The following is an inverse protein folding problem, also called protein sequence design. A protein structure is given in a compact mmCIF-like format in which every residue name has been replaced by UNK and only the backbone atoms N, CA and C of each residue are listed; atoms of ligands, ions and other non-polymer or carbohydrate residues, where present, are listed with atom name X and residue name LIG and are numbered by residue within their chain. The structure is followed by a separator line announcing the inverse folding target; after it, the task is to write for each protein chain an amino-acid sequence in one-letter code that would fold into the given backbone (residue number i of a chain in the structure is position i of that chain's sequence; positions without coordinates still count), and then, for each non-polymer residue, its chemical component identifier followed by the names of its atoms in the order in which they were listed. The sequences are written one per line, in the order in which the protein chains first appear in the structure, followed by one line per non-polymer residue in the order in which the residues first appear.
data_IF_406702541399
#
_entry.id   IF_406702541399
#
_cell.length_a   1.000
_cell.length_b   1.000
_cell.length_c   1.000
_cell.angle_alpha   90.00
_cell.angle_beta   90.00
_cell.angle_gamma   90.00
#
_symmetry.space_group_name_H-M   'P 1'
#
loop_
_entity.id
_entity.type
_entity.pdbx_description
1 polymer ?
#
# COMPACT_ATOMS: atom_id res chain seq x y z
N UNK A 1 -17.38 -36.94 1.89
CA UNK A 1 -16.06 -37.02 2.72
C UNK A 1 -15.63 -35.63 2.30
N UNK A 2 -15.09 -35.27 3.89
CA UNK A 2 -15.65 -33.90 4.32
C UNK A 2 -14.41 -32.91 3.56
N UNK A 3 -14.36 -31.96 3.40
CA UNK A 3 -13.53 -30.52 3.87
C UNK A 3 -12.59 -30.55 4.86
N UNK A 4 -12.39 -31.38 5.88
CA UNK A 4 -11.77 -31.51 6.43
C UNK A 4 -10.66 -32.10 5.77
N UNK A 5 -10.65 -33.35 5.08
CA UNK A 5 -9.38 -33.86 4.43
C UNK A 5 -8.93 -32.69 3.10
N UNK A 6 -9.83 -31.69 2.17
CA UNK A 6 -9.24 -31.06 1.46
C UNK A 6 -8.39 -30.08 1.84
N UNK A 7 -8.94 -29.51 3.64
CA UNK A 7 -8.21 -28.71 4.07
C UNK A 7 -6.55 -29.03 4.50
N UNK A 8 -6.75 -30.49 4.79
CA UNK A 8 -5.72 -31.07 5.29
C UNK A 8 -4.22 -31.59 4.05
N UNK A 9 -5.63 -31.82 2.94
CA UNK A 9 -4.40 -31.46 1.78
C UNK A 9 -4.07 -30.73 0.97
N UNK A 10 -4.82 -29.36 1.23
CA UNK A 10 -4.19 -28.24 0.98
C UNK A 10 -3.33 -27.24 1.71
N UNK A 11 -3.15 -27.82 2.95
CA UNK A 11 -1.80 -27.61 3.97
C UNK A 11 -0.29 -28.73 3.84
N UNK A 12 -0.74 -29.97 3.24
CA UNK A 12 0.27 -30.67 2.89
C UNK A 12 0.97 -29.95 1.44
N UNK A 13 0.51 -29.37 0.97
CA UNK A 13 0.91 -28.91 -0.92
C UNK A 13 1.66 -27.37 -0.13
N UNK A 14 1.32 -27.03 0.56
CA UNK A 14 2.33 -25.42 0.82
C UNK A 14 3.42 -25.09 2.02
N UNK A 15 4.87 -25.95 1.07
CA UNK A 15 5.98 -25.13 2.13
C UNK A 15 5.99 -23.49 3.04
N UNK A 16 6.52 -24.22 4.03
CA UNK A 16 6.31 -22.97 4.90
C UNK A 16 7.28 -21.52 4.25
N UNK A 17 6.30 -20.89 3.27
CA UNK A 17 7.05 -19.60 2.66
C UNK A 17 5.76 -18.77 4.14
N UNK A 18 6.89 -17.91 4.19
CA UNK A 18 5.44 -16.47 5.09
C UNK A 18 4.85 -16.18 4.45
N UNK A 19 3.90 -16.86 4.74
CA UNK A 19 2.39 -16.32 3.72
C UNK A 19 1.70 -15.15 4.91
N UNK A 20 1.62 -14.18 4.16
CA UNK A 20 0.95 -13.13 4.58
C UNK A 20 -0.56 -13.40 5.33
N UNK A 21 -0.96 -14.40 4.98
CA UNK A 21 -2.31 -15.22 5.12
C UNK A 21 -3.32 -14.13 5.42
N UNK A 22 -3.93 -14.11 6.38
CA UNK A 22 -5.55 -12.85 6.51
C UNK A 22 -5.02 -11.50 6.76
N UNK A 23 -3.84 -10.88 6.81
CA UNK A 23 -3.06 -9.75 6.43
C UNK A 23 -2.84 -9.67 4.83
N UNK A 24 -3.51 -10.59 3.86
CA UNK A 24 -3.39 -10.46 2.28
C UNK A 24 -3.79 -8.83 2.28
N UNK A 25 -5.41 -8.86 2.56
CA UNK A 25 -6.19 -7.84 2.29
C UNK A 25 -6.25 -6.94 3.40
N UNK A 26 -5.28 -6.45 4.47
CA UNK A 26 -4.61 -5.30 4.92
C UNK A 26 -3.57 -4.72 4.47
N UNK A 27 -2.93 -5.67 3.58
CA UNK A 27 -1.94 -5.48 2.74
C UNK A 27 -2.16 -4.59 1.54
N UNK A 28 -3.23 -5.66 0.44
CA UNK A 28 -4.02 -4.80 -0.19
C UNK A 28 -4.92 -3.19 -0.02
N UNK A 29 -5.05 -3.28 0.76
CA UNK A 29 -5.84 -2.21 1.39
C UNK A 29 -4.67 -0.85 1.27
N UNK A 30 -4.11 -1.33 2.27
CA UNK A 30 -2.89 -0.03 1.88
C UNK A 30 -2.24 0.15 0.65
N UNK A 31 -2.22 -1.05 0.00
CA UNK A 31 -2.08 -0.99 -1.47
C UNK A 31 -2.89 -0.04 -2.19
N UNK A 32 -3.99 -0.35 -2.23
CA UNK A 32 -4.93 0.51 -3.22
C UNK A 32 -4.98 2.08 -2.35
N UNK A 33 -4.80 2.55 -1.36
CA UNK A 33 -4.22 3.42 -1.05
C UNK A 33 -3.21 4.25 -1.39
N UNK A 34 -2.04 3.84 -1.25
CA UNK A 34 -0.52 4.24 -2.10
C UNK A 34 -1.08 4.32 -3.80
N UNK A 35 -2.06 3.30 -4.12
CA UNK A 35 -2.00 3.36 -5.82
C UNK A 35 -2.79 4.73 -5.86
N UNK A 36 -4.12 5.13 -4.81
CA UNK A 36 -4.88 6.15 -5.19
C UNK A 36 -3.69 7.75 -4.81
N UNK A 37 -3.22 7.24 -3.78
CA UNK A 37 -2.63 8.36 -3.65
C UNK A 37 -1.31 9.20 -5.15
N UNK A 38 -0.48 8.20 -5.49
CA UNK A 38 -0.12 8.24 -6.54
C UNK A 38 -0.59 8.72 -7.71
N UNK A 39 -1.81 8.09 -7.99
CA UNK A 39 -2.50 8.71 -8.95
C UNK A 39 -3.17 10.27 -8.79
N UNK A 40 -3.29 10.61 -7.94
CA UNK A 40 -3.70 12.14 -7.25
C UNK A 40 -2.46 12.75 -7.48
N UNK A 41 -1.28 12.10 -8.13
CA UNK A 41 -0.22 13.13 -7.93
C UNK A 41 -0.12 13.33 -9.68
N UNK A 42 -0.82 12.83 -10.42
CA UNK A 42 -0.75 12.83 -11.74
C UNK A 42 -0.56 14.21 -12.29
N UNK A 43 -0.47 14.59 -13.05
CA UNK A 43 -0.28 16.05 -14.21
C UNK A 43 -2.13 16.69 -14.37
N UNK A 44 -2.92 15.74 -14.28
CA UNK A 44 -4.26 15.61 -14.77
C UNK A 44 -5.05 16.05 -13.05
N UNK A 45 -4.88 15.47 -12.76
CA UNK A 45 -5.31 15.59 -10.99
C UNK A 45 -4.86 17.04 -10.33
N UNK A 46 -3.53 17.39 -10.62
CA UNK A 46 -2.64 18.11 -10.09
C UNK A 46 -3.39 19.39 -11.03
N UNK A 47 -3.71 19.39 -12.09
CA UNK A 47 -4.36 20.36 -13.02
C UNK A 47 -5.80 20.77 -12.35
N UNK A 48 -6.30 19.97 -12.66
CA UNK A 48 -7.74 19.94 -11.79
C UNK A 48 -7.83 20.73 -10.37
N UNK A 49 -6.90 20.34 -9.35
CA UNK A 49 -6.76 20.89 -8.64
C UNK A 49 -6.27 22.56 -8.16
N UNK A 50 -5.45 22.79 -9.20
CA UNK A 50 -5.11 23.93 -9.61
C UNK A 50 -5.74 24.95 -9.92
N UNK A 51 -7.33 24.58 -10.94
CA UNK A 51 -8.45 24.82 -11.34
C UNK A 51 -9.34 25.14 -10.60
N UNK A 52 -9.54 23.79 -9.39
CA UNK A 52 -10.73 23.84 -8.45
C UNK A 52 -10.02 24.84 -7.06
N UNK A 53 -8.87 25.35 -7.04
CA UNK A 53 -8.38 26.24 -5.85
C UNK A 53 -8.73 27.47 -6.22
N UNK A 54 -9.18 28.15 -7.53
CA UNK A 54 -9.33 29.10 -8.04
C UNK A 54 -10.74 29.42 -7.99
N UNK A 55 -11.66 28.83 -7.60
CA UNK A 55 -13.29 29.05 -8.01
C UNK A 55 -13.82 29.64 -6.38
N UNK A 56 -14.58 30.48 -6.89
CA UNK A 56 -14.94 31.34 -5.31
C UNK A 56 -15.59 30.92 -4.05
N UNK A 57 -16.00 29.80 -4.47
CA UNK A 57 -16.11 28.50 -2.90
C UNK A 57 -15.26 28.25 -2.05
N UNK A 58 -14.08 27.60 -2.91
CA UNK A 58 -12.75 27.04 -2.17
C UNK A 58 -12.41 28.47 -1.74
N UNK A 59 -12.04 29.94 -2.63
CA UNK A 59 -11.51 31.20 -2.01
C UNK A 59 -11.96 31.35 -0.81
N UNK A 60 -13.23 31.54 -0.94
CA UNK A 60 -13.99 31.79 0.55
C UNK A 60 -14.04 30.71 1.58
N UNK A 61 -14.11 29.43 1.43
CA UNK A 61 -13.73 28.75 2.57
C UNK A 61 -12.60 28.15 3.22
N UNK A 62 -11.44 28.44 2.24
CA UNK A 62 -10.20 28.06 2.83
C UNK A 62 -9.12 29.12 2.63
N UNK A 63 -8.98 29.73 1.59
CA UNK A 63 -8.09 30.84 1.37
C UNK A 63 -8.18 31.48 -0.42
N UNK A 64 -7.28 33.26 -0.20
CA UNK A 64 -7.00 32.80 -1.65
C UNK A 64 -5.85 33.04 -2.15
N UNK A 65 -4.64 32.75 -0.91
CA UNK A 65 -3.53 32.30 -1.40
C UNK A 65 -3.69 30.37 -2.26
N UNK A 66 -2.96 30.63 -3.20
CA UNK A 66 -2.52 29.41 -4.14
C UNK A 66 -1.41 28.88 -3.18
N UNK A 67 -0.38 29.37 -2.34
CA UNK A 67 0.50 28.88 -2.06
C UNK A 67 0.01 28.14 -0.74
N UNK A 68 -0.29 29.43 0.01
CA UNK A 68 -1.11 28.26 1.15
C UNK A 68 -1.94 27.06 1.01
N UNK A 69 -2.88 26.95 -0.04
CA UNK A 69 -3.91 26.23 -0.29
C UNK A 69 -2.77 24.98 -0.87
N UNK A 70 -1.64 24.99 -1.71
CA UNK A 70 -1.50 23.85 -2.25
C UNK A 70 -0.54 23.12 -1.09
N UNK A 71 0.06 24.34 -0.08
CA UNK A 71 0.95 23.57 1.00
C UNK A 71 -0.15 22.92 2.22
N UNK A 72 -1.44 22.94 2.43
CA UNK A 72 -2.15 22.34 2.88
C UNK A 72 -2.24 20.90 2.23
N UNK A 73 -2.63 21.18 1.11
CA UNK A 73 -3.47 19.96 0.60
C UNK A 73 -2.19 19.18 0.51
N UNK A 74 -0.25 19.16 0.33
CA UNK A 74 0.68 18.82 0.17
C UNK A 74 0.55 18.44 1.80
N UNK A 75 -0.30 18.82 2.89
CA UNK A 75 0.23 18.17 4.01
C UNK A 75 -0.80 17.13 4.45
N UNK A 76 -1.81 17.29 4.03
CA UNK A 76 -3.06 16.13 3.90
C UNK A 76 -2.49 14.98 3.63
N UNK A 77 -1.71 15.11 2.17
CA UNK A 77 -1.26 14.04 1.26
C UNK A 77 -0.08 13.12 2.12
N UNK A 78 1.21 14.18 3.07
CA UNK A 78 1.48 13.55 3.87
C UNK A 78 1.25 12.89 4.42
N UNK A 79 0.04 13.14 5.42
CA UNK A 79 -0.65 12.51 6.53
C UNK A 79 -1.35 11.08 5.77
N UNK A 80 -2.04 11.38 4.79
CA UNK A 80 -2.60 9.59 3.95
C UNK A 80 -1.17 9.00 3.69
N UNK A 81 -0.25 9.13 3.27
CA UNK A 81 1.66 8.79 3.28
C UNK A 81 2.02 7.63 4.75
N UNK A 82 1.72 9.23 5.45
CA UNK A 82 2.22 8.63 7.34
C UNK A 82 1.15 7.70 8.07
N UNK A 83 -0.02 7.56 6.95
CA UNK A 83 -0.95 6.16 7.53
C UNK A 83 -0.97 5.30 6.76
N UNK A 84 -0.56 5.28 5.61
CA UNK A 84 -0.01 4.07 4.55
C UNK A 84 1.14 3.53 5.64
N UNK A 85 2.27 4.21 5.43
CA UNK A 85 3.87 3.83 6.24
C UNK A 85 3.57 3.28 7.71
N UNK A 86 2.49 3.73 8.67
CA UNK A 86 2.31 3.13 9.85
C UNK A 86 1.50 2.30 9.34
N UNK A 87 1.03 1.39 9.03
CA UNK A 87 -0.17 0.30 8.20
C UNK A 87 1.70 -0.87 8.07
N UNK A 88 2.34 -0.18 7.16
CA UNK A 88 3.63 -0.65 6.32
C UNK A 88 4.76 -1.56 7.37
N UNK A 89 4.30 -0.52 8.91
CA UNK A 89 5.68 -0.58 9.65
C UNK A 89 5.00 -1.66 10.42
N UNK A 90 3.95 -2.14 10.64
CA UNK A 90 2.98 -3.27 11.20
C UNK A 90 3.44 -4.55 10.46
N UNK A 91 4.23 -4.63 9.08
CA UNK A 91 4.40 -5.30 8.29
C UNK A 91 5.58 -6.08 8.10
N UNK A 92 6.29 -5.16 8.27
CA UNK A 92 7.48 -4.77 8.26
C UNK A 92 8.50 -6.01 8.80
N UNK A 93 8.36 -5.91 10.31
CA UNK A 93 9.02 -7.16 10.66
C UNK A 93 8.40 -9.00 9.91
N UNK A 94 7.49 -9.12 9.08
CA UNK A 94 7.19 -10.29 8.57
C UNK A 94 8.31 -10.43 7.10
N UNK A 95 8.74 -9.11 6.96
CA UNK A 95 9.97 -9.39 6.29
C UNK A 95 11.20 -9.95 6.42
N UNK A 96 11.42 -10.96 4.95
CA UNK A 96 12.90 -11.47 5.16
C UNK A 96 14.37 -10.61 5.03
N UNK A 97 14.00 -9.42 4.41
CA UNK A 97 14.70 -7.89 4.24
C UNK A 97 15.18 -7.63 5.64
N UNK A 98 16.33 -7.48 6.17
CA UNK A 98 16.90 -6.62 7.05
C UNK A 98 16.42 -4.93 6.83
N UNK A 99 16.65 -4.85 6.16
CA UNK A 99 16.54 -3.44 5.65
C UNK A 99 14.92 -3.09 5.67
N UNK A 100 14.25 -3.82 5.08
CA UNK A 100 12.95 -3.69 5.45
C UNK A 100 12.36 -3.66 6.98
N UNK A 101 12.73 -4.55 7.32
CA UNK A 101 12.50 -4.80 8.88
C UNK A 101 12.67 -3.19 9.83
N UNK A 102 13.47 -3.05 8.86
CA UNK A 102 13.66 -1.69 9.79
C UNK A 102 13.08 -0.04 8.90
N UNK A 103 11.87 -0.63 8.46
CA UNK A 103 11.00 0.51 7.29
C UNK A 103 10.70 1.83 8.19
N UNK A 104 10.28 1.24 9.45
CA UNK A 104 9.66 2.71 10.39
C UNK A 104 10.87 3.37 10.72
N UNK A 105 12.48 2.82 11.05
CA UNK A 105 13.20 4.28 11.13
C UNK A 105 13.45 4.59 9.93
N UNK A 106 13.78 4.06 8.82
CA UNK A 106 14.12 4.94 7.17
C UNK A 106 13.12 5.49 7.26
N UNK A 107 11.35 5.47 7.51
CA UNK A 107 10.47 6.51 7.21
C UNK A 107 10.68 7.57 8.13
N UNK A 108 10.81 7.70 9.17
CA UNK A 108 11.21 8.73 10.08
C UNK A 108 12.32 9.53 9.86
N UNK A 109 13.31 8.64 9.87
CA UNK A 109 14.39 9.61 8.87
C UNK A 109 13.98 10.50 7.62
N UNK A 110 13.57 9.66 6.63
CA UNK A 110 13.50 10.28 5.48
C UNK A 110 12.37 11.57 5.77
N UNK A 111 11.56 11.69 6.69
CA UNK A 111 10.53 12.68 7.03
C UNK A 111 11.11 13.77 7.67
N UNK A 112 11.71 13.31 8.51
CA UNK A 112 12.86 14.13 9.02
C UNK A 112 13.74 15.17 8.06
N UNK A 113 14.03 14.77 6.81
CA UNK A 113 15.07 15.65 5.93
C UNK A 113 16.40 15.31 6.38
N UNK A 114 16.39 13.95 6.99
CA UNK A 114 17.87 13.07 7.03
C UNK A 114 18.39 12.48 5.94
N UNK A 115 19.64 13.06 5.68
CA UNK A 115 20.65 12.33 5.02
C UNK A 115 20.58 10.75 5.85
N UNK A 116 20.59 9.56 4.55
CA UNK A 116 20.23 8.52 5.32
C UNK A 116 21.48 7.94 6.65
N UNK A 117 21.28 8.14 7.57
CA UNK A 117 22.41 8.24 8.35
C UNK A 117 22.85 6.53 8.40
N UNK A 118 21.70 5.81 8.07
CA UNK A 118 22.36 4.02 7.97
C UNK A 118 22.97 4.00 6.38
N UNK A 119 22.71 4.62 5.38
CA UNK A 119 23.10 4.09 4.15
C UNK A 119 24.05 5.27 3.72
N UNK A 120 25.09 5.62 4.80
CA UNK A 120 26.46 6.40 4.12
C UNK A 120 27.84 5.34 4.22
N UNK A 121 27.38 3.96 4.20
CA UNK A 121 29.34 3.34 3.29
C UNK A 121 28.72 2.92 2.15
N UNK A 122 29.73 2.73 1.58
CA UNK A 122 29.65 2.36 0.29
C UNK A 122 28.71 1.38 -0.36
N UNK A 123 27.40 0.81 0.38
CA UNK A 123 26.83 -0.29 0.14
C UNK A 123 25.24 0.76 0.01
N UNK A 124 25.02 2.28 0.62
CA UNK A 124 24.67 3.14 0.30
C UNK A 124 23.76 3.28 -1.06
N UNK A 125 24.30 3.22 -1.98
CA UNK A 125 23.84 3.34 -3.65
C UNK A 125 23.25 2.25 -3.70
N UNK A 126 23.48 1.16 -3.72
CA UNK A 126 22.15 -0.34 -3.63
C UNK A 126 21.17 -0.04 -2.60
N UNK A 127 21.78 -0.11 -1.60
CA UNK A 127 20.47 -0.13 -0.33
C UNK A 127 19.36 1.16 -1.15
N UNK A 128 19.93 2.01 -1.29
CA UNK A 128 19.27 3.19 -1.86
C UNK A 128 18.18 3.22 -3.13
N UNK A 129 18.73 2.60 -4.31
CA UNK A 129 18.46 1.59 -5.48
C UNK A 129 17.05 0.50 -5.21
N UNK A 130 17.40 -0.06 -4.41
CA UNK A 130 16.80 -1.20 -3.21
C UNK A 130 15.38 -0.86 -3.09
N UNK A 131 15.68 0.27 -1.56
CA UNK A 131 14.51 0.77 -1.19
C UNK A 131 13.66 1.80 -2.25
N UNK A 132 14.13 1.89 -3.50
CA UNK A 132 13.50 2.65 -4.62
C UNK A 132 13.56 4.39 -4.47
N UNK A 133 14.53 4.72 -3.63
CA UNK A 133 14.46 6.18 -3.30
C UNK A 133 15.51 6.64 -4.40
N UNK A 134 16.32 5.87 -5.02
CA UNK A 134 17.19 6.54 -6.35
C UNK A 134 15.97 6.29 -7.69
N UNK A 135 15.18 5.67 -7.47
CA UNK A 135 14.28 5.26 -8.32
C UNK A 135 13.66 6.60 -9.33
N UNK A 136 13.70 6.16 -10.96
CA UNK A 136 13.10 6.77 -12.25
C UNK A 136 11.83 6.83 -11.96
N UNK A 137 10.65 7.60 -12.70
CA UNK A 137 9.30 7.53 -12.51
C UNK A 137 9.02 6.60 -13.02
N UNK A 138 9.68 5.76 -13.92
CA UNK A 138 9.23 4.34 -14.60
C UNK A 138 9.24 3.36 -13.29
N UNK A 139 10.51 3.27 -13.05
CA UNK A 139 10.16 2.30 -11.60
C UNK A 139 9.39 2.73 -10.82
N UNK A 140 8.97 3.77 -9.84
CA UNK A 140 7.97 3.96 -9.32
C UNK A 140 6.61 3.08 -10.05
N UNK A 141 6.30 3.59 -11.34
CA UNK A 141 4.89 3.73 -12.01
C UNK A 141 4.85 1.55 -12.26
N UNK A 142 5.96 0.89 -12.16
CA UNK A 142 6.43 0.06 -12.31
C UNK A 142 5.77 -1.04 -10.98
N UNK A 143 6.19 -0.40 -10.29
CA UNK A 143 5.80 -0.85 -8.47
C UNK A 143 4.18 -0.53 -7.93
N UNK A 144 3.52 0.92 -9.06
CA UNK A 144 2.03 0.69 -8.67
C UNK A 144 1.42 -0.04 -9.37
N UNK A 145 2.45 -0.58 -10.74
CA UNK A 145 1.04 -1.33 -11.22
C UNK A 145 1.21 -2.71 -10.45
N UNK A 146 2.25 -3.42 -9.85
CA UNK A 146 2.35 -4.31 -9.06
C UNK A 146 1.53 -4.36 -8.35
N UNK A 147 1.29 -3.11 -7.36
CA UNK A 147 0.35 -3.03 -6.50
C UNK A 147 -0.89 -3.44 -7.18
N UNK A 148 -1.28 -2.74 -7.82
CA UNK A 148 -2.48 -2.82 -8.80
C UNK A 148 -2.88 -3.92 -9.20
N UNK A 149 -2.21 -5.34 -9.34
CA UNK A 149 -2.40 -6.44 -9.68
C UNK A 149 -2.17 -7.63 -8.40
N UNK A 150 -1.92 -6.71 -7.02
CA UNK A 150 -1.74 -7.76 -5.99
C UNK A 150 -3.43 -7.33 -5.17
N UNK A 151 -3.26 -5.65 -5.92
CA UNK A 151 -5.07 -5.24 -5.12
C UNK A 151 -6.04 -6.35 -5.54
N UNK A 152 -6.03 -6.77 -7.48
CA UNK A 152 -6.97 -7.39 -8.40
C UNK A 152 -7.22 -9.05 -7.50
N UNK A 153 -5.68 -9.31 -7.51
CA UNK A 153 -5.69 -10.14 -6.89
C UNK A 153 -6.54 -10.99 -5.42
N UNK A 154 -6.16 -10.36 -4.53
CA UNK A 154 -6.98 -9.90 -3.21
C UNK A 154 -8.37 -10.15 -3.54
N UNK A 155 -8.94 -9.31 -3.83
CA UNK A 155 -10.39 -8.77 -4.64
C UNK A 155 -10.93 -10.23 -5.34
N UNK A 156 -10.28 -11.09 -6.32
CA UNK A 156 -10.48 -12.06 -7.01
C UNK A 156 -10.68 -13.34 -5.58
N UNK A 157 -9.55 -13.44 -4.55
CA UNK A 157 -9.87 -13.98 -3.32
C UNK A 157 -10.99 -13.90 -2.90
N UNK A 158 -10.91 -13.02 -2.24
CA UNK A 158 -12.02 -12.29 -1.61
C UNK A 158 -13.71 -12.83 -2.19
N UNK A 159 -13.88 -12.67 -3.51
CA UNK A 159 -15.30 -12.92 -3.98
C UNK A 159 -15.25 -14.56 -3.71
N UNK A 160 -14.06 -15.54 -4.07
CA UNK A 160 -13.95 -16.54 -4.44
C UNK A 160 -14.44 -17.15 -2.47
N UNK A 161 -13.90 -16.79 -2.09
CA UNK A 161 -14.43 -17.06 -0.22
C UNK A 161 -15.83 -16.96 -0.13
N UNK A 162 -16.25 -15.81 -0.48
CA UNK A 162 -17.56 -15.44 -0.48
C UNK A 162 -18.57 -16.89 -1.05
N UNK A 163 -18.10 -16.89 -2.50
CA UNK A 163 -19.03 -18.36 -2.79
C UNK A 163 -18.67 -19.63 -2.71
N UNK A 164 -17.07 -20.00 -1.89
CA UNK A 164 -17.20 -20.98 -1.20
C UNK A 164 -18.03 -21.54 0.13
N UNK A 165 -18.20 -20.05 0.91
CA UNK A 165 -19.34 -19.81 2.29
C UNK A 165 -20.32 -20.10 1.59
N UNK A 166 -20.95 -19.26 0.61
CA UNK A 166 -22.85 -19.61 0.10
C UNK A 166 -22.78 -21.30 -0.10
N UNK A 167 -21.45 -21.94 -0.82
CA UNK A 167 -21.62 -23.87 -1.00
C UNK A 167 -21.58 -24.58 0.20
N UNK A 168 -20.74 -24.34 1.48
CA UNK A 168 -20.55 -24.71 2.69
C UNK A 168 -22.26 -24.34 3.35
N UNK A 169 -23.02 -23.30 3.05
CA UNK A 169 -24.23 -23.26 3.69
C UNK A 169 -25.19 -24.18 2.79
N UNK A 170 -25.30 -24.00 1.63
CA UNK A 170 -25.84 -25.10 0.68
C UNK A 170 -25.71 -26.52 1.51
N UNK A 171 -24.63 -26.96 1.35
CA UNK A 171 -24.05 -28.56 1.65
C UNK A 171 -25.19 -28.67 3.26
N UNK A 172 -24.64 -27.59 3.79
CA UNK A 172 -25.27 -27.85 5.58
C UNK A 172 -26.61 -27.61 5.36
N UNK A 173 -27.69 -27.07 4.90
CA UNK A 173 -28.59 -27.53 4.51
C UNK A 173 -29.41 -28.55 3.69
N UNK A 174 -28.37 -29.07 2.63
CA UNK A 174 -29.04 -30.32 1.82
C UNK A 174 -28.20 -31.75 3.15
N UNK A 175 -28.09 -31.66 4.08
CA UNK A 175 -27.99 -32.90 5.01
C UNK A 175 -28.67 -32.82 6.38
N UNK A 176 -29.43 -31.88 6.31
CA UNK A 176 -30.87 -31.73 7.32
C UNK A 176 -31.79 -32.26 6.86
#
# INVERSE_FOLDING_TARGET
MGVTKVLADLRARCPQRPAVGILAFEAAAVMSRLVSLHRSLAEEEVGRLRAGMRAPGVAYLTSKDQVFILRFVGAELVGDLDAAAAAVSRLAPRCRDPLLRAFNRLYADLKAGGVYSFLIDARAAADLDHLGLGSTAKRAERRVRKMEQYVAATSRLYAKMEVLNELEEAEKHAQQ
#
